data_IF_294962295954
#
_entry.id   IF_294962295954
#
_cell.length_a   1.000
_cell.length_b   1.000
_cell.length_c   1.000
_cell.angle_alpha   90.00
_cell.angle_beta   90.00
_cell.angle_gamma   90.00
#
_symmetry.space_group_name_H-M   'P 1'
#
loop_
_entity.id
_entity.type
_entity.pdbx_description
1 polymer ?
#
# COMPACT_ATOMS: atom_id res chain seq x y z
N UNK A 1 -26.29 32.05 9.81
CA UNK A 1 -25.35 32.66 10.83
C UNK A 1 -24.29 32.36 9.93
N UNK A 2 -23.67 31.27 8.85
CA UNK A 2 -22.39 31.34 8.40
C UNK A 2 -22.35 32.56 7.41
N UNK A 3 -23.36 33.02 6.62
CA UNK A 3 -23.31 34.36 5.39
C UNK A 3 -22.83 35.33 6.53
N UNK A 4 -22.74 35.82 7.74
CA UNK A 4 -22.67 36.94 8.87
C UNK A 4 -21.26 36.64 8.99
N UNK A 5 -20.65 35.82 9.08
CA UNK A 5 -19.42 35.78 9.99
C UNK A 5 -18.23 35.47 8.80
N UNK A 6 -18.72 34.90 7.65
CA UNK A 6 -18.16 35.28 5.88
C UNK A 6 -17.62 36.67 5.30
N UNK A 7 -19.63 37.21 5.40
CA UNK A 7 -19.10 38.92 5.24
C UNK A 7 -17.68 39.50 6.48
N UNK A 8 -17.70 39.38 7.81
CA UNK A 8 -16.80 39.58 8.60
C UNK A 8 -15.38 39.48 7.99
N UNK A 9 -15.43 38.50 7.98
CA UNK A 9 -13.77 37.42 7.56
C UNK A 9 -13.09 38.56 5.73
N UNK A 10 -14.01 38.48 5.15
CA UNK A 10 -13.28 39.62 3.84
C UNK A 10 -13.78 40.92 4.32
N UNK A 11 -14.60 41.30 5.79
CA UNK A 11 -14.60 43.29 5.56
C UNK A 11 -13.08 43.36 6.41
N UNK A 12 -12.62 42.33 7.42
CA UNK A 12 -11.75 42.58 8.27
C UNK A 12 -10.24 42.58 7.82
N UNK A 13 -9.99 41.84 6.72
CA UNK A 13 -9.36 41.94 5.31
C UNK A 13 -8.82 42.68 4.38
N UNK A 14 -10.75 43.46 4.04
CA UNK A 14 -9.93 45.07 3.41
C UNK A 14 -9.67 46.29 4.19
N UNK A 15 -9.45 45.97 5.48
CA UNK A 15 -9.27 46.89 7.00
C UNK A 15 -7.90 46.71 7.45
N UNK A 16 -6.45 45.27 6.83
CA UNK A 16 -5.82 44.96 7.02
C UNK A 16 -5.46 44.37 8.52
N UNK A 17 -7.22 43.64 8.95
CA UNK A 17 -6.83 42.96 10.40
C UNK A 17 -6.44 41.70 10.00
N UNK A 18 -5.31 41.34 10.79
CA UNK A 18 -4.89 39.82 10.90
C UNK A 18 -6.05 38.55 10.86
N UNK A 19 -6.12 37.51 9.71
CA UNK A 19 -6.86 36.58 10.01
C UNK A 19 -5.58 35.30 11.10
N UNK A 20 -6.78 34.98 12.06
CA UNK A 20 -6.24 34.25 12.70
C UNK A 20 -5.70 33.05 11.83
N UNK A 21 -3.96 32.66 12.58
CA UNK A 21 -3.75 31.37 12.05
C UNK A 21 -4.49 30.26 12.41
N UNK A 22 -4.75 29.36 11.09
CA UNK A 22 -4.95 27.80 10.79
C UNK A 22 -4.24 27.02 11.52
N UNK A 23 -4.56 25.80 11.82
CA UNK A 23 -4.06 24.60 12.42
C UNK A 23 -3.87 23.92 11.56
N UNK A 24 -2.36 23.07 11.61
CA UNK A 24 -2.20 21.89 10.39
C UNK A 24 -1.57 21.38 10.87
N UNK A 25 -1.40 19.93 10.22
CA UNK A 25 -0.64 18.69 10.47
C UNK A 25 0.51 18.44 9.41
N UNK A 26 1.85 18.74 9.69
CA UNK A 26 2.51 18.53 8.38
C UNK A 26 3.07 16.85 8.23
N UNK A 27 2.82 16.28 7.14
CA UNK A 27 3.62 14.75 7.18
C UNK A 27 4.19 14.87 5.86
N UNK A 28 5.62 14.57 5.99
CA UNK A 28 6.50 15.14 4.95
C UNK A 28 5.90 16.52 4.32
N UNK A 29 5.89 16.35 2.85
CA UNK A 29 5.54 18.36 2.05
C UNK A 29 4.29 18.24 2.53
N UNK A 30 3.19 17.84 2.73
CA UNK A 30 1.98 17.93 2.94
C UNK A 30 1.67 17.93 3.96
N UNK A 31 0.11 19.11 4.22
CA UNK A 31 -0.28 19.94 5.03
C UNK A 31 -1.84 19.65 5.21
N UNK A 32 -2.19 18.87 6.33
CA UNK A 32 -3.44 18.75 6.35
C UNK A 32 -3.94 19.98 7.66
N UNK A 33 -5.02 20.38 7.30
CA UNK A 33 -5.85 21.43 8.38
C UNK A 33 -6.56 20.63 9.00
N UNK A 34 -6.42 20.54 10.36
CA UNK A 34 -6.93 20.71 11.39
C UNK A 34 -8.05 21.39 11.91
N UNK A 35 -7.75 22.76 11.88
CA UNK A 35 -8.83 23.74 12.21
C UNK A 35 -8.27 25.01 11.24
N UNK A 36 -9.59 25.36 10.90
CA UNK A 36 -9.49 26.47 9.87
C UNK A 36 -9.86 26.02 8.54
N UNK A 37 -10.23 25.35 7.67
CA UNK A 37 -10.87 24.96 6.11
C UNK A 37 -11.55 26.07 6.28
N UNK A 38 -12.58 26.90 6.65
CA UNK A 38 -13.41 27.75 6.07
C UNK A 38 -12.52 28.95 5.69
N UNK A 39 -11.55 29.37 6.62
CA UNK A 39 -10.29 30.47 6.32
C UNK A 39 -9.40 29.97 5.03
N UNK A 40 -9.25 28.52 4.98
CA UNK A 40 -8.46 28.01 3.78
C UNK A 40 -9.53 28.54 2.59
N UNK A 41 -10.50 28.09 2.75
CA UNK A 41 -11.76 28.21 1.56
C UNK A 41 -11.74 29.53 0.91
N UNK A 42 -11.73 30.48 2.31
CA UNK A 42 -11.83 32.48 1.67
C UNK A 42 -10.44 32.44 1.44
N UNK A 43 -9.13 32.02 1.52
CA UNK A 43 -8.38 32.55 0.87
C UNK A 43 -7.66 32.05 -0.34
N UNK A 44 -8.40 30.55 -0.55
CA UNK A 44 -8.28 30.02 -2.03
C UNK A 44 -9.09 31.08 -2.95
N UNK A 45 -10.49 31.68 -2.32
CA UNK A 45 -11.37 32.10 -3.30
C UNK A 45 -11.21 33.40 -3.31
N UNK A 46 -9.96 33.92 -2.83
CA UNK A 46 -9.46 35.44 -3.19
C UNK A 46 -8.19 35.59 -3.78
N UNK A 47 -7.75 33.93 -3.99
CA UNK A 47 -6.40 34.06 -5.03
C UNK A 47 -5.29 34.30 -4.09
N UNK A 48 -5.09 34.32 -2.94
CA UNK A 48 -3.74 33.85 -1.97
C UNK A 48 -2.88 32.56 -2.57
N UNK A 49 -1.97 32.64 -2.46
CA UNK A 49 -0.85 31.92 -2.59
C UNK A 49 -0.44 31.58 -1.20
N UNK A 50 -0.77 32.12 -0.11
CA UNK A 50 0.04 31.83 1.61
C UNK A 50 -0.82 32.31 2.72
N UNK A 51 -0.92 31.01 3.42
CA UNK A 51 -1.71 31.42 4.99
C UNK A 51 -1.37 31.22 5.88
N UNK A 52 -1.05 32.26 7.26
CA UNK A 52 -0.28 31.72 8.53
C UNK A 52 -1.09 30.56 9.14
N UNK A 53 -0.09 29.62 9.69
CA UNK A 53 -0.61 28.42 9.90
C UNK A 53 0.01 27.85 11.82
N UNK A 54 0.00 27.14 12.31
CA UNK A 54 0.13 26.90 13.53
C UNK A 54 0.68 25.49 12.90
N UNK A 55 2.03 24.73 12.88
CA UNK A 55 2.24 23.23 12.09
C UNK A 55 2.76 22.53 13.56
N UNK A 56 1.96 21.07 13.28
CA UNK A 56 2.28 20.21 13.92
C UNK A 56 2.69 19.40 13.06
N UNK A 57 4.38 19.06 13.32
CA UNK A 57 5.34 17.98 12.40
C UNK A 57 4.80 17.07 12.72
N UNK A 58 4.49 15.46 12.03
CA UNK A 58 4.23 14.41 12.16
C UNK A 58 5.09 13.71 11.19
N UNK A 59 6.11 12.55 12.16
CA UNK A 59 6.83 11.86 11.74
C UNK A 59 6.22 10.09 11.28
N UNK A 60 6.28 9.75 9.86
CA UNK A 60 5.72 8.41 9.88
C UNK A 60 6.64 7.62 9.59
N UNK A 61 6.54 6.16 9.89
CA UNK A 61 7.93 4.85 9.61
C UNK A 61 7.61 4.85 7.84
N UNK A 62 6.48 4.96 7.24
CA UNK A 62 6.46 5.39 5.80
C UNK A 62 6.71 6.96 5.05
N UNK A 63 7.66 7.10 4.23
CA UNK A 63 7.25 8.39 4.17
C UNK A 63 5.84 8.88 3.49
N UNK A 64 6.06 9.90 3.64
CA UNK A 64 4.73 11.06 2.95
C UNK A 64 4.55 10.77 1.32
N UNK A 65 5.60 11.10 0.95
CA UNK A 65 5.59 11.10 -0.88
C UNK A 65 4.89 10.43 -1.74
N UNK A 66 4.38 10.89 -2.94
CA UNK A 66 3.33 10.69 -3.62
C UNK A 66 1.98 10.69 -2.86
N UNK A 67 1.74 10.41 -2.09
CA UNK A 67 0.28 11.09 -1.81
C UNK A 67 -0.37 12.54 -2.06
N UNK A 68 -1.60 12.47 -3.24
CA UNK A 68 -2.15 13.49 -3.94
C UNK A 68 -3.14 13.52 -3.46
N UNK A 69 -4.07 12.14 -3.28
CA UNK A 69 -5.43 12.29 -2.96
C UNK A 69 -5.71 11.23 -1.76
N UNK A 70 -6.69 10.96 -1.08
CA UNK A 70 -7.19 9.99 -0.10
C UNK A 70 -7.18 8.98 -0.41
N UNK A 71 -7.31 8.24 -2.18
CA UNK A 71 -6.87 7.27 -3.04
C UNK A 71 -5.34 6.87 -2.43
N UNK A 72 -4.28 7.45 -2.53
CA UNK A 72 -3.08 7.36 -2.16
C UNK A 72 -2.82 6.71 -0.95
N UNK A 73 -3.90 7.22 0.20
CA UNK A 73 -3.55 6.55 1.36
C UNK A 73 -3.88 5.07 1.56
N UNK A 74 -4.88 5.01 0.83
CA UNK A 74 -5.48 3.36 0.32
C UNK A 74 -4.37 2.38 0.32
N UNK A 75 -3.61 3.04 -0.74
CA UNK A 75 -2.47 2.35 -1.27
C UNK A 75 -1.71 2.08 -0.15
N UNK A 76 -0.73 3.24 0.44
CA UNK A 76 0.25 2.85 1.79
C UNK A 76 -0.56 2.05 2.88
N UNK A 77 -1.77 2.25 2.81
CA UNK A 77 -2.21 1.23 3.82
C UNK A 77 -2.20 0.02 3.80
N UNK A 78 -2.19 -0.83 2.55
CA UNK A 78 -2.35 -1.67 2.19
C UNK A 78 -0.58 -2.22 2.15
N UNK A 79 0.44 -1.27 1.43
CA UNK A 79 1.97 -1.48 1.86
C UNK A 79 2.17 -1.84 3.30
N UNK A 80 1.66 -0.71 4.13
CA UNK A 80 1.93 -0.88 5.57
C UNK A 80 1.52 -2.41 6.23
N UNK A 81 0.21 -2.75 5.47
CA UNK A 81 -0.70 -3.44 6.31
C UNK A 81 0.39 -5.44 5.82
N UNK A 82 0.84 -5.21 4.49
CA UNK A 82 1.57 -6.02 3.97
C UNK A 82 3.39 -6.43 4.76
N UNK A 83 3.72 -5.12 4.65
CA UNK A 83 4.56 -4.84 5.82
C UNK A 83 4.95 -5.67 7.00
N UNK A 84 4.27 -5.47 7.38
CA UNK A 84 3.90 -5.81 8.89
C UNK A 84 3.58 -7.52 8.94
N UNK A 85 2.76 -8.03 8.11
CA UNK A 85 2.38 -9.76 8.07
C UNK A 85 3.68 -10.52 7.76
N UNK A 86 4.43 -9.72 6.82
CA UNK A 86 5.15 -10.36 5.84
C UNK A 86 6.55 -9.33 5.91
N UNK A 87 7.68 -9.63 6.86
CA UNK A 87 8.62 -8.67 6.99
C UNK A 87 9.72 -9.27 5.82
N UNK A 88 9.70 -8.85 5.09
CA UNK A 88 10.75 -9.67 4.10
C UNK A 88 12.07 -8.86 4.07
N UNK A 89 13.17 -8.96 3.97
CA UNK A 89 14.30 -8.29 3.83
C UNK A 89 14.47 -7.22 2.37
N UNK A 90 14.81 -6.22 2.22
CA UNK A 90 14.56 -5.20 1.29
C UNK A 90 14.80 -5.57 0.20
N UNK A 91 15.27 -6.53 -0.64
CA UNK A 91 16.04 -6.89 -1.66
C UNK A 91 14.73 -7.63 -2.31
N UNK A 92 14.10 -8.68 -1.51
CA UNK A 92 13.30 -9.14 -1.73
C UNK A 92 11.78 -8.42 -2.02
N UNK A 93 11.53 -7.47 -0.73
CA UNK A 93 10.24 -6.52 -1.08
C UNK A 93 10.37 -5.50 -2.02
N UNK A 94 11.44 -5.72 -2.82
CA UNK A 94 11.40 -4.71 -3.78
C UNK A 94 11.23 -5.40 -4.90
N UNK A 95 10.82 -6.85 -5.23
CA UNK A 95 11.03 -7.62 -6.42
C UNK A 95 9.28 -7.42 -6.19
N UNK A 96 8.45 -7.56 -5.04
CA UNK A 96 7.27 -7.47 -4.51
C UNK A 96 6.31 -6.08 -5.25
N UNK A 97 5.97 -6.53 -6.59
CA UNK A 97 5.21 -5.35 -7.16
C UNK A 97 4.03 -5.77 -7.69
N UNK A 98 2.50 -5.18 -7.17
CA UNK A 98 1.41 -5.47 -7.55
C UNK A 98 0.85 -4.04 -8.02
N UNK A 99 -0.04 -3.99 -9.18
CA UNK A 99 -0.70 -2.67 -9.55
C UNK A 99 -2.14 -2.46 -8.81
N UNK A 100 -2.72 -3.85 -8.22
CA UNK A 100 -3.96 -3.38 -7.47
C UNK A 100 -3.61 -3.61 -5.94
N UNK A 101 -3.95 -2.35 -5.45
CA UNK A 101 -3.17 -2.81 -3.82
C UNK A 101 -3.71 -3.53 -3.08
N UNK A 102 -5.06 -3.78 -3.35
CA UNK A 102 -5.72 -4.86 -2.67
C UNK A 102 -4.94 -6.31 -2.81
N UNK A 103 -4.61 -6.97 -3.71
CA UNK A 103 -3.88 -7.86 -3.73
C UNK A 103 -2.43 -8.14 -2.82
N UNK A 104 -2.00 -7.20 -2.30
CA UNK A 104 -1.08 -7.16 -1.14
C UNK A 104 -1.12 -7.75 -0.14
N UNK A 105 -3.02 -7.25 0.46
CA UNK A 105 -3.76 -8.58 1.53
C UNK A 105 -4.01 -9.55 1.36
N UNK A 106 -4.07 -9.90 -0.29
CA UNK A 106 -4.43 -11.60 -0.57
C UNK A 106 -3.07 -11.98 -0.50
N UNK A 107 -2.07 -11.22 -1.28
CA UNK A 107 -0.45 -12.20 -0.86
C UNK A 107 -0.29 -12.26 0.49
N UNK A 108 -0.15 -11.16 1.86
CA UNK A 108 -0.26 -11.69 2.95
C UNK A 108 -0.79 -12.62 3.27
N UNK A 109 -2.01 -13.13 3.47
CA UNK A 109 -2.67 -14.07 3.44
C UNK A 109 -2.28 -15.17 3.16
N UNK A 110 -1.92 -15.55 1.36
CA UNK A 110 -1.31 -16.53 1.20
C UNK A 110 0.13 -17.23 1.41
N UNK A 111 1.19 -16.35 2.14
CA UNK A 111 2.40 -15.91 3.04
C UNK A 111 1.89 -16.65 4.19
N UNK A 112 0.96 -16.42 4.88
CA UNK A 112 0.58 -16.74 6.44
C UNK A 112 0.08 -18.57 6.16
N UNK A 113 -0.20 -18.85 5.06
CA UNK A 113 -1.44 -19.70 5.00
C UNK A 113 -0.57 -20.92 4.52
N UNK A 114 0.80 -20.45 4.02
CA UNK A 114 1.98 -21.30 3.18
C UNK A 114 2.57 -21.13 4.70
N UNK A 115 3.32 -20.40 5.51
CA UNK A 115 3.75 -20.26 6.99
C UNK A 115 3.02 -21.28 7.83
N UNK A 116 1.96 -21.63 8.00
CA UNK A 116 1.02 -22.69 8.72
C UNK A 116 1.66 -24.02 7.95
N UNK A 117 1.22 -24.05 7.28
CA UNK A 117 1.50 -25.33 6.29
C UNK A 117 3.17 -26.19 6.68
N UNK A 118 4.15 -24.76 6.40
CA UNK A 118 5.38 -25.45 7.02
C UNK A 118 5.55 -25.71 7.93
N UNK A 119 5.00 -25.08 9.46
CA UNK A 119 5.21 -25.25 10.84
C UNK A 119 4.58 -26.28 11.13
N UNK A 120 3.47 -27.11 10.27
CA UNK A 120 3.00 -28.45 10.47
C UNK A 120 3.76 -29.09 10.14
N UNK A 121 4.16 -29.03 8.74
CA UNK A 121 5.06 -29.94 8.03
C UNK A 121 6.82 -30.39 9.11
N UNK A 122 7.18 -29.25 9.61
CA UNK A 122 8.41 -29.22 10.84
C UNK A 122 8.03 -29.35 12.10
N UNK A 123 6.91 -29.53 12.56
CA UNK A 123 6.48 -29.32 13.65
C UNK A 123 6.86 -28.92 15.14
N UNK A 124 7.07 -27.67 14.08
CA UNK A 124 7.79 -26.50 14.91
C UNK A 124 6.97 -24.89 14.93
N UNK A 125 7.01 -24.14 15.29
CA UNK A 125 6.40 -22.48 15.85
C UNK A 125 7.46 -21.76 14.62
N UNK A 126 7.31 -20.48 13.97
CA UNK A 126 8.30 -20.19 13.16
C UNK A 126 7.85 -18.31 13.62
N UNK A 127 8.44 -17.79 13.42
CA UNK A 127 8.13 -15.98 13.59
C UNK A 127 7.77 -15.63 12.11
N UNK A 128 7.12 -14.73 11.82
CA UNK A 128 6.81 -14.07 10.73
C UNK A 128 7.74 -13.98 9.73
N UNK A 129 8.99 -13.30 10.49
CA UNK A 129 10.05 -13.27 9.41
C UNK A 129 11.14 -14.18 8.50
N UNK A 130 10.77 -14.91 9.67
CA UNK A 130 11.58 -16.84 9.21
C UNK A 130 10.28 -16.99 8.12
N UNK A 131 9.36 -17.18 8.38
CA UNK A 131 8.32 -17.33 7.47
C UNK A 131 8.19 -16.48 5.78
N UNK A 132 8.30 -15.29 6.51
CA UNK A 132 8.18 -14.47 5.46
C UNK A 132 9.68 -14.76 4.09
N UNK A 133 10.62 -15.11 4.87
CA UNK A 133 12.05 -14.62 4.28
C UNK A 133 12.27 -16.39 3.55
N UNK A 134 11.69 -17.73 4.43
CA UNK A 134 11.42 -18.92 3.31
C UNK A 134 10.43 -19.05 2.66
N UNK A 135 9.88 -18.21 2.78
CA UNK A 135 8.60 -18.37 2.00
C UNK A 135 8.88 -17.65 0.08
N UNK A 136 9.57 -16.31 0.54
CA UNK A 136 10.11 -15.59 -0.79
C UNK A 136 11.58 -16.93 -1.26
N UNK A 137 11.46 -17.32 -0.37
CA UNK A 137 13.70 -18.31 -1.30
C UNK A 137 12.79 -19.72 -1.74
N UNK A 138 11.74 -20.53 -0.76
CA UNK A 138 11.95 -21.39 -0.72
C UNK A 138 10.38 -22.03 -1.92
N UNK A 139 9.37 -20.83 -2.26
CA UNK A 139 8.15 -21.08 -2.41
C UNK A 139 8.11 -20.09 -3.97
N UNK A 140 8.54 -18.61 -3.85
CA UNK A 140 8.11 -17.28 -4.75
C UNK A 140 9.23 -17.81 -5.66
N UNK A 141 10.58 -17.37 -5.38
CA UNK A 141 11.36 -17.31 -5.96
C UNK A 141 11.65 -18.59 -7.03
N UNK A 142 11.15 -19.93 -7.00
CA UNK A 142 11.14 -21.15 -8.00
C UNK A 142 9.94 -21.10 -8.44
N UNK A 143 8.66 -20.88 -8.06
CA UNK A 143 7.61 -20.37 -8.71
C UNK A 143 7.90 -19.56 -10.00
N UNK A 144 8.06 -18.53 -9.23
CA UNK A 144 8.29 -17.12 -10.57
C UNK A 144 9.45 -17.55 -11.70
N UNK A 145 10.66 -18.66 -11.51
CA UNK A 145 11.16 -19.02 -12.56
C UNK A 145 10.70 -20.18 -13.32
N UNK A 146 10.24 -20.92 -12.51
CA UNK A 146 9.14 -21.76 -13.80
C UNK A 146 7.87 -21.40 -14.26
N UNK A 147 7.27 -20.52 -13.85
CA UNK A 147 6.37 -19.43 -14.75
C UNK A 147 7.16 -18.62 -15.98
N UNK A 148 8.43 -17.95 -15.40
CA UNK A 148 9.00 -17.06 -16.47
C UNK A 148 9.53 -18.09 -17.65
N UNK A 149 9.83 -19.23 -17.06
CA UNK A 149 10.74 -20.37 -18.20
C UNK A 149 9.48 -20.89 -19.31
N UNK A 150 7.90 -20.81 -18.72
CA UNK A 150 7.15 -21.36 -19.16
C UNK A 150 5.85 -19.94 -20.06
N UNK A 151 6.54 -18.90 -20.20
CA UNK A 151 6.20 -17.52 -20.77
C UNK A 151 4.22 -17.03 -20.56
N UNK A 152 4.35 -17.94 -18.55
CA UNK A 152 3.30 -17.74 -18.13
C UNK A 152 3.23 -16.46 -17.60
N UNK A 153 4.00 -15.12 -17.53
CA UNK A 153 3.83 -13.64 -16.88
C UNK A 153 3.07 -13.15 -17.54
N UNK A 154 3.45 -13.41 -19.25
CA UNK A 154 2.97 -12.32 -20.35
C UNK A 154 3.41 -10.61 -19.48
N UNK A 155 2.37 -9.56 -19.65
CA UNK A 155 2.27 -8.55 -18.95
C UNK A 155 2.14 -7.78 -18.14
N UNK A 156 2.04 -9.51 -17.46
CA UNK A 156 2.42 -8.78 -15.36
C UNK A 156 3.38 -8.93 -14.60
N UNK A 157 3.06 -8.19 -13.58
CA UNK A 157 4.26 -8.34 -12.69
C UNK A 157 4.70 -10.13 -12.57
N UNK A 158 6.38 -10.33 -12.09
CA UNK A 158 6.34 -11.54 -11.51
C UNK A 158 5.15 -11.72 -10.43
N UNK A 159 4.97 -10.51 -9.67
CA UNK A 159 4.07 -11.03 -8.46
C UNK A 159 2.82 -11.33 -8.58
N UNK A 160 1.79 -10.26 -9.71
CA UNK A 160 0.64 -10.83 -10.17
C UNK A 160 0.92 -11.74 -10.54
N UNK A 161 1.50 -12.09 -11.70
CA UNK A 161 1.69 -13.57 -12.16
C UNK A 161 1.40 -15.09 -11.30
N UNK A 162 2.24 -14.85 -10.38
CA UNK A 162 2.63 -15.81 -9.17
C UNK A 162 1.15 -16.12 -8.29
N UNK A 163 0.28 -14.82 -7.41
CA UNK A 163 -1.08 -14.56 -7.30
C UNK A 163 -1.93 -15.74 -7.97
N UNK A 164 -2.02 -15.08 -9.33
CA UNK A 164 -3.11 -15.45 -10.41
C UNK A 164 -3.02 -16.72 -10.50
N UNK A 165 -1.37 -17.75 -10.81
CA UNK A 165 -1.13 -18.88 -11.36
C UNK A 165 -1.38 -19.72 -9.71
N UNK A 166 -1.07 -18.83 -8.99
CA UNK A 166 -0.69 -20.24 -7.51
C UNK A 166 -2.65 -20.29 -7.21
N UNK A 167 -3.43 -19.66 -7.41
CA UNK A 167 -4.77 -19.55 -7.23
C UNK A 167 -5.80 -20.24 -8.73
N UNK A 168 -5.05 -20.45 -10.01
CA UNK A 168 -5.54 -20.90 -11.17
C UNK A 168 -5.09 -22.63 -10.91
N UNK A 169 -3.89 -22.86 -10.47
CA UNK A 169 -3.48 -24.39 -9.57
C UNK A 169 -3.93 -25.04 -8.67
N UNK A 170 -4.61 -23.92 -7.71
CA UNK A 170 -5.25 -24.74 -6.91
C UNK A 170 -6.84 -25.20 -7.15
N UNK A 171 -6.96 -23.74 -7.70
CA UNK A 171 -8.84 -24.49 -8.47
C UNK A 171 -8.84 -25.36 -9.35
N UNK A 172 -7.82 -26.09 -10.09
CA UNK A 172 -7.42 -27.16 -10.97
C UNK A 172 -7.17 -28.09 -10.27
N UNK A 173 -6.19 -28.06 -9.71
CA UNK A 173 -5.56 -29.53 -9.49
C UNK A 173 -5.58 -29.58 -7.74
N UNK A 174 -6.29 -28.62 -6.68
CA UNK A 174 -6.19 -28.72 -5.20
C UNK A 174 -4.71 -28.98 -4.67
N UNK A 175 -3.70 -28.35 -5.49
CA UNK A 175 -2.17 -28.62 -4.96
C UNK A 175 -1.52 -27.14 -4.64
N UNK A 176 -0.63 -27.24 -3.70
CA UNK A 176 0.28 -26.47 -3.24
C UNK A 176 1.77 -25.96 -4.02
N UNK A 177 2.09 -27.45 -4.70
CA UNK A 177 3.51 -27.76 -5.28
C UNK A 177 3.17 -27.17 -6.37
N UNK A 178 4.53 -26.60 -6.57
CA UNK A 178 5.06 -26.17 -7.85
C UNK A 178 6.27 -27.00 -8.58
N UNK A 179 5.88 -27.57 -9.81
CA UNK A 179 6.90 -28.75 -10.67
C UNK A 179 6.08 -28.69 -12.48
N UNK A 180 7.35 -29.53 -12.88
CA UNK A 180 6.54 -28.94 -14.39
C UNK A 180 4.93 -29.66 -14.64
N UNK A 181 4.42 -30.85 -14.08
CA UNK A 181 3.21 -31.38 -14.22
C UNK A 181 2.36 -30.35 -13.92
N UNK A 182 2.63 -29.27 -12.95
CA UNK A 182 1.65 -27.94 -12.87
C UNK A 182 1.98 -27.37 -13.80
N UNK A 183 3.32 -27.07 -14.31
CA UNK A 183 2.93 -26.02 -15.40
C UNK A 183 2.37 -26.77 -16.87
N UNK A 184 2.55 -27.94 -16.78
CA UNK A 184 1.70 -28.27 -18.29
C UNK A 184 0.37 -28.41 -18.36
N UNK A 185 -0.18 -28.20 -16.89
CA UNK A 185 -1.64 -28.30 -16.44
C UNK A 185 -2.34 -26.81 -16.67
N UNK A 186 -1.32 -25.76 -15.87
CA UNK A 186 -1.07 -24.29 -16.35
C UNK A 186 -1.62 -24.05 -17.69
N UNK A 187 -0.97 -24.29 -19.16
CA UNK A 187 -0.79 -24.11 -19.96
C UNK A 187 -1.77 -24.96 -20.80
N UNK A 188 -2.57 -26.04 -20.97
CA UNK A 188 -3.51 -26.65 -20.90
C UNK A 188 -4.89 -26.17 -20.74
N UNK A 189 -4.87 -25.65 -19.50
CA UNK A 189 -6.59 -25.72 -19.05
C UNK A 189 -6.77 -23.72 -19.18
N UNK A 190 -6.14 -23.19 -20.16
CA UNK A 190 -6.88 -21.94 -20.38
C UNK A 190 -8.16 -21.85 -20.75
#
# INVERSE_FOLDING_TARGET
ILRTRWARLVARRRRGELIPPIEVYRVGELHFVSDGHHRVSVACALGLKEIEAYVTEVETVLDADGIRYRGDLIVKDYHRIFAERVPLIPEARADMKLSDPAQYAELGEAVEAWGFRLMQDEGQFLDRETVANRWYAEEYLPAVRLLRDADLIGDMTDTEAYLAMASKRYRLMRTHRWDDEVIETLLTKD
#
